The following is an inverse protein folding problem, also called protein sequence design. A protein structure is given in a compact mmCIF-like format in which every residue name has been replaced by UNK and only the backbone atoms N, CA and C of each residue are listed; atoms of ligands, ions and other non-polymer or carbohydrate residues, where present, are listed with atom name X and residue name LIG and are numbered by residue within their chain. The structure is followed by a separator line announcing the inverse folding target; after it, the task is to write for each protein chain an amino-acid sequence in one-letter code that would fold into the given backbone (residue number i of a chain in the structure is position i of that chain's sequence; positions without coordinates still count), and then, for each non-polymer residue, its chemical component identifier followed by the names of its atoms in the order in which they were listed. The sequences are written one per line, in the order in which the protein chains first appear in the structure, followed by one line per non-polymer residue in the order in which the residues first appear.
data_IF_526073198470
#
_entry.id   IF_526073198470
#
_cell.length_a   1.000
_cell.length_b   1.000
_cell.length_c   1.000
_cell.angle_alpha   90.00
_cell.angle_beta   90.00
_cell.angle_gamma   90.00
#
_symmetry.space_group_name_H-M   'P 1'
#
loop_
_entity.id
_entity.type
_entity.pdbx_description
1 polymer ?
#
# COMPACT_ATOMS: atom_id res chain seq x y z
N UNK A 1 -3.95 -2.21 -7.07
CA UNK A 1 -2.25 -1.82 -7.59
C UNK A 1 -2.14 -3.51 -8.05
N UNK A 2 -2.86 -4.67 -7.71
CA UNK A 2 -2.74 -5.83 -8.32
C UNK A 2 -3.14 -6.61 -9.78
N UNK A 3 -4.05 -5.61 -10.20
CA UNK A 3 -4.48 -5.30 -11.54
C UNK A 3 -3.34 -4.82 -12.62
N UNK A 4 -2.60 -4.05 -12.31
CA UNK A 4 -1.40 -3.92 -13.38
C UNK A 4 -1.84 -2.58 -13.90
N UNK A 5 -2.76 -1.37 -13.29
CA UNK A 5 -3.24 -0.49 -13.61
C UNK A 5 -2.25 0.59 -12.72
N UNK A 6 -1.59 1.85 -13.67
CA UNK A 6 -0.75 2.90 -12.66
C UNK A 6 -1.60 3.41 -11.93
N UNK A 7 -0.82 3.80 -10.29
CA UNK A 7 -1.74 4.10 -9.28
C UNK A 7 -0.91 5.59 -8.76
N UNK A 8 -1.85 6.60 -8.40
CA UNK A 8 -1.66 7.76 -7.82
C UNK A 8 -2.44 7.89 -6.74
N UNK A 9 -2.49 8.89 -5.59
CA UNK A 9 -3.34 8.84 -4.50
C UNK A 9 -2.77 9.85 -3.67
N UNK A 10 -4.25 9.92 -2.54
CA UNK A 10 -3.62 11.15 -1.19
C UNK A 10 -2.25 10.88 -0.81
N UNK A 11 -2.01 11.55 -0.54
CA UNK A 11 -0.64 11.72 0.93
C UNK A 11 -1.08 11.56 2.18
N UNK A 12 -2.16 11.63 2.58
CA UNK A 12 -2.83 11.40 3.73
C UNK A 12 -3.14 10.12 4.02
N UNK A 13 -3.48 9.80 5.48
CA UNK A 13 -3.49 8.78 6.40
C UNK A 13 -2.46 7.20 5.94
N UNK A 14 -3.19 6.35 5.05
CA UNK A 14 -2.45 5.33 4.85
C UNK A 14 -2.17 4.96 3.11
N UNK A 15 -2.69 5.74 2.73
CA UNK A 15 -2.65 5.62 1.10
C UNK A 15 -0.99 5.54 1.17
N UNK A 16 -0.16 6.88 1.56
CA UNK A 16 1.16 6.93 1.64
C UNK A 16 2.00 5.74 1.50
N UNK A 17 1.61 4.62 2.87
CA UNK A 17 2.37 3.68 3.14
C UNK A 17 1.82 2.68 2.08
N UNK A 18 0.85 2.39 1.46
CA UNK A 18 0.82 1.08 0.37
C UNK A 18 0.86 1.88 -0.93
N UNK A 19 0.65 2.64 -1.26
CA UNK A 19 1.79 3.01 -2.26
C UNK A 19 2.96 3.18 -2.31
N UNK A 20 3.52 4.11 -1.45
CA UNK A 20 4.88 3.65 -0.97
C UNK A 20 5.93 4.23 -2.42
N UNK A 21 5.37 5.42 -3.19
CA UNK A 21 6.14 5.76 -3.80
C UNK A 21 6.25 7.57 -3.88
N UNK A 22 7.10 8.53 -3.51
CA UNK A 22 6.30 10.07 -3.09
C UNK A 22 5.82 10.59 -4.10
N UNK A 23 6.20 10.52 -5.42
CA UNK A 23 6.16 11.18 -6.28
C UNK A 23 4.71 10.57 -7.39
N UNK A 24 4.14 9.77 -6.78
CA UNK A 24 2.77 9.31 -6.84
C UNK A 24 1.90 9.84 -5.81
N UNK A 25 2.13 10.91 -5.48
CA UNK A 25 1.32 11.07 -3.91
C UNK A 25 0.52 12.56 -4.68
N UNK A 26 -0.73 13.18 -4.25
CA UNK A 26 -1.40 14.51 -3.92
C UNK A 26 -1.75 14.76 -3.00
N UNK A 27 -1.61 16.29 -2.63
CA UNK A 27 -2.96 16.58 -1.23
C UNK A 27 -3.71 16.39 -2.16
N UNK A 28 -4.59 15.79 -1.05
CA UNK A 28 -6.28 15.68 -1.48
C UNK A 28 -7.37 16.91 -1.18
N UNK A 29 -7.11 18.04 -0.69
CA UNK A 29 -7.77 19.05 -0.51
C UNK A 29 -7.52 20.12 -1.67
N UNK A 30 -6.29 19.59 -2.67
CA UNK A 30 -5.68 20.37 -3.40
C UNK A 30 -6.67 20.28 -5.20
N UNK A 31 -7.64 20.20 -5.79
CA UNK A 31 -8.28 19.76 -6.92
C UNK A 31 -7.11 19.67 -7.65
N UNK A 32 -6.76 21.16 -7.81
CA UNK A 32 -5.80 21.22 -8.83
C UNK A 32 -4.72 20.31 -8.94
N UNK A 33 -3.56 19.68 -7.55
CA UNK A 33 -2.39 18.96 -7.60
C UNK A 33 -3.21 17.15 -8.23
N UNK A 34 -4.50 17.22 -7.77
CA UNK A 34 -5.01 15.86 -8.22
C UNK A 34 -4.81 15.79 -10.06
N UNK A 35 -5.24 17.30 -10.22
CA UNK A 35 -5.89 17.33 -12.12
C UNK A 35 -4.48 17.28 -12.52
N UNK A 36 -3.03 17.88 -11.82
CA UNK A 36 -2.05 17.92 -12.74
C UNK A 36 -1.58 16.01 -12.31
N UNK A 37 -1.84 15.70 -11.08
CA UNK A 37 -1.04 13.90 -11.25
C UNK A 37 -2.01 13.45 -12.39
N UNK A 38 -3.08 13.30 -12.62
CA UNK A 38 -3.85 12.49 -13.78
C UNK A 38 -3.30 13.01 -15.17
N UNK A 39 -3.52 14.37 -15.08
CA UNK A 39 -2.62 14.51 -16.67
C UNK A 39 -1.22 14.02 -16.93
N UNK A 40 -0.45 14.34 -15.51
CA UNK A 40 1.15 13.69 -15.90
C UNK A 40 1.05 11.91 -16.24
N UNK A 41 0.02 11.30 -15.46
CA UNK A 41 -0.29 9.70 -15.89
C UNK A 41 -0.73 9.75 -17.07
N UNK A 42 -1.33 10.89 -17.90
CA UNK A 42 -2.10 10.20 -19.37
C UNK A 42 -0.84 10.86 -19.92
N UNK A 43 -0.23 12.03 -20.02
CA UNK A 43 0.23 12.96 -21.01
C UNK A 43 1.73 11.70 -20.97
N UNK A 44 2.42 11.37 -19.89
CA UNK A 44 4.03 10.63 -19.91
C UNK A 44 3.68 9.30 -20.10
N UNK A 45 3.85 8.84 -21.05
CA UNK A 45 3.75 7.52 -21.32
C UNK A 45 4.61 6.49 -19.99
N UNK A 46 6.08 7.08 -20.31
CA UNK A 46 7.19 6.37 -19.51
C UNK A 46 6.98 6.19 -17.97
N UNK A 47 6.45 7.40 -17.38
CA UNK A 47 5.90 7.72 -15.90
C UNK A 47 4.77 6.52 -16.10
N UNK A 48 3.49 6.46 -16.41
CA UNK A 48 2.64 5.35 -16.19
C UNK A 48 3.28 4.31 -16.58
N UNK A 49 4.26 3.48 -17.23
CA UNK A 49 4.85 2.50 -17.36
C UNK A 49 5.68 2.41 -15.87
N UNK A 50 6.23 3.43 -15.45
CA UNK A 50 7.25 2.67 -13.98
C UNK A 50 6.07 3.07 -13.07
N UNK A 51 4.77 3.27 -13.11
CA UNK A 51 3.91 3.70 -12.15
C UNK A 51 3.28 1.88 -12.04
N UNK A 52 2.87 1.24 -13.45
CA UNK A 52 2.81 -0.12 -13.53
C UNK A 52 3.81 -0.55 -13.12
N UNK A 53 4.86 -1.06 -13.36
CA UNK A 53 6.00 -1.45 -12.76
C UNK A 53 6.05 -1.12 -11.05
N UNK A 54 5.90 -0.33 -10.31
CA UNK A 54 6.16 -0.22 -9.18
C UNK A 54 4.84 -0.57 -8.60
N UNK A 55 3.70 -0.53 -9.01
CA UNK A 55 2.44 -1.10 -8.81
C UNK A 55 2.19 -2.71 -8.68
N UNK A 56 2.82 -3.47 -9.46
CA UNK A 56 2.84 -4.87 -9.29
C UNK A 56 3.92 -5.39 -8.14
N UNK A 57 5.39 -4.29 -8.40
CA UNK A 57 6.50 -5.29 -7.15
C UNK A 57 5.37 -4.46 -5.75
N UNK A 58 5.16 -3.38 -5.40
CA UNK A 58 4.48 -2.88 -4.49
C UNK A 58 3.18 -3.89 -3.81
N UNK A 59 2.28 -4.52 -5.15
CA UNK A 59 1.44 -5.46 -4.47
C UNK A 59 1.60 -6.53 -3.69
N UNK A 60 3.15 -7.03 -4.26
CA UNK A 60 3.68 -8.36 -3.98
C UNK A 60 3.81 -8.48 -2.48
N UNK A 61 3.88 -7.21 -1.76
CA UNK A 61 4.13 -6.68 -0.19
C UNK A 61 2.69 -7.18 0.79
N UNK A 62 1.43 -6.74 -0.03
CA UNK A 62 0.45 -6.60 0.29
C UNK A 62 -0.39 -8.01 -0.13
N UNK A 63 -0.04 -9.29 0.70
CA UNK A 63 -0.49 -10.83 0.07
C UNK A 63 -1.39 -11.28 1.45
N UNK A 64 -2.33 -11.99 0.71
CA UNK A 64 -3.22 -12.76 1.69
C UNK A 64 -2.55 -13.81 2.38
N UNK A 65 -1.72 -14.66 2.43
CA UNK A 65 -0.89 -15.81 2.64
C UNK A 65 0.04 -14.66 3.74
N UNK A 66 0.46 -13.78 3.46
CA UNK A 66 1.57 -13.27 4.24
C UNK A 66 0.60 -12.43 5.47
N UNK A 67 -0.21 -11.71 5.49
CA UNK A 67 -1.44 -11.56 6.55
C UNK A 67 -1.72 -12.53 7.35
N UNK A 68 -2.09 -14.29 6.79
CA UNK A 68 -2.50 -15.32 7.57
C UNK A 68 -1.68 -15.77 8.27
N UNK A 69 -0.23 -15.78 8.12
CA UNK A 69 0.97 -15.92 8.16
C UNK A 69 0.92 -15.29 9.87
N UNK A 70 1.03 -13.61 9.91
CA UNK A 70 1.14 -12.88 10.65
C UNK A 70 0.15 -12.85 12.19
N UNK A 71 -1.14 -13.09 11.16
CA UNK A 71 -2.36 -13.25 12.23
C UNK A 71 -2.20 -13.66 12.85
N UNK A 72 -1.73 -15.24 12.64
CA UNK A 72 -1.97 -16.42 13.12
C UNK A 72 -1.01 -16.79 14.23
N UNK A 73 0.37 -16.08 13.92
CA UNK A 73 1.36 -15.71 14.84
C UNK A 73 1.26 -15.16 15.72
N UNK A 74 0.41 -14.20 15.94
CA UNK A 74 0.18 -13.28 16.96
C UNK A 74 -0.77 -14.03 17.97
N UNK A 75 -2.10 -14.62 17.04
CA UNK A 75 -2.95 -15.17 18.03
C UNK A 75 -2.34 -16.76 18.86
N UNK A 76 -1.40 -17.02 18.15
CA UNK A 76 -0.98 -17.89 18.76
C UNK A 76 0.06 -17.66 20.09
N UNK A 77 0.62 -16.47 19.82
CA UNK A 77 1.86 -15.98 20.92
C UNK A 77 1.05 -15.24 21.70
N UNK A 78 -0.11 -14.69 22.07
CA UNK A 78 -1.44 -14.16 22.83
C UNK A 78 -1.86 -15.42 23.96
N UNK A 79 -1.96 -16.62 23.09
CA UNK A 79 -2.88 -17.70 23.79
C UNK A 79 -1.54 -18.52 24.90
N UNK A 80 -0.08 -18.19 24.17
CA UNK A 80 0.73 -18.79 24.50
C UNK A 80 1.00 -18.44 25.69
N UNK A 81 1.16 -16.69 26.15
CA UNK A 81 1.17 -15.89 27.32
C UNK A 81 -0.06 -16.03 28.19
N UNK A 82 -0.79 -16.21 28.34
CA UNK A 82 -2.56 -16.18 28.37
C UNK A 82 -2.67 -17.79 29.29
N UNK A 83 -1.90 -18.68 28.48
CA UNK A 83 -1.57 -20.26 29.18
C UNK A 83 -0.54 -20.36 30.15
N UNK A 84 0.79 -19.60 30.34
CA UNK A 84 1.44 -19.40 31.34
C UNK A 84 1.26 -18.50 32.64
N UNK A 85 1.04 -17.43 31.94
CA UNK A 85 0.21 -16.70 33.20
C UNK A 85 -0.82 -16.83 33.87
N UNK A 86 -1.49 -17.95 34.00
CA UNK A 86 -2.30 -19.15 34.23
C UNK A 86 -2.00 -20.05 35.33
N UNK A 87 -0.84 -20.49 34.98
CA UNK A 87 -0.36 -21.82 35.41
C UNK A 87 0.73 -21.26 36.44
N UNK A 88 1.06 -20.24 36.24
CA UNK A 88 1.92 -19.59 37.63
C UNK A 88 1.09 -18.40 38.77
#
# INVERSE_FOLDING_TARGET
MACGAPVIGSNSTSIPEVIGRKDALFDPNRPDRIGERMHAVLSHPDFAQELRAHAQRQAGKFTWPAVARRALAAIEDMTSTRIAARSA
#
